data_IF_402171791732
#
_entry.id   IF_402171791732
#
_cell.length_a   1.000
_cell.length_b   1.000
_cell.length_c   1.000
_cell.angle_alpha   90.00
_cell.angle_beta   90.00
_cell.angle_gamma   90.00
#
_symmetry.space_group_name_H-M   'P 1'
#
loop_
_entity.id
_entity.type
_entity.pdbx_description
1 polymer ?
#
# COMPACT_ATOMS: atom_id res chain seq x y z
N UNK A 1 -0.91 7.60 -3.23
CA UNK A 1 -0.38 5.53 -3.44
C UNK A 1 -0.98 5.46 -4.74
N UNK A 2 -2.13 5.43 -4.35
CA UNK A 2 -3.25 4.57 -5.67
C UNK A 2 -2.83 5.34 -7.20
N UNK A 3 -3.03 6.84 -7.53
CA UNK A 3 -2.66 6.66 -8.31
C UNK A 3 -1.74 7.02 -8.97
N UNK A 4 -0.46 6.63 -8.18
CA UNK A 4 0.82 7.16 -8.14
C UNK A 4 1.10 5.28 -9.26
N UNK A 5 0.36 4.03 -8.72
CA UNK A 5 0.23 2.75 -9.15
C UNK A 5 -0.16 2.85 -10.08
N UNK A 6 -1.41 3.67 -10.52
CA UNK A 6 -2.03 3.37 -11.56
C UNK A 6 -0.90 4.18 -12.57
N UNK A 7 -0.37 5.49 -12.70
CA UNK A 7 0.50 5.53 -13.24
C UNK A 7 1.60 5.15 -14.06
N UNK A 8 2.22 4.55 -13.10
CA UNK A 8 3.46 3.25 -13.23
C UNK A 8 2.58 2.23 -13.67
N UNK A 9 1.90 1.74 -13.67
CA UNK A 9 0.79 0.60 -14.23
C UNK A 9 0.81 0.79 -15.90
N UNK A 10 0.31 2.23 -16.22
CA UNK A 10 0.00 2.71 -17.45
C UNK A 10 1.12 3.01 -18.10
N UNK A 11 1.93 3.08 -17.47
CA UNK A 11 3.49 3.64 -18.14
C UNK A 11 3.81 2.62 -18.62
N UNK A 12 4.20 1.24 -17.80
CA UNK A 12 4.42 -0.21 -18.26
C UNK A 12 4.47 -0.45 -19.33
N UNK A 13 2.67 -0.75 -19.78
CA UNK A 13 1.68 -1.08 -20.77
C UNK A 13 1.83 -0.50 -22.06
N UNK A 14 2.29 1.49 -22.05
CA UNK A 14 2.74 1.61 -23.11
C UNK A 14 4.21 1.40 -23.09
N UNK A 15 5.11 1.08 -22.42
CA UNK A 15 6.56 0.53 -22.73
C UNK A 15 6.86 -0.33 -23.10
N UNK A 16 5.94 -1.48 -22.75
CA UNK A 16 5.98 -2.74 -23.83
C UNK A 16 5.16 -2.76 -25.42
N UNK A 17 4.99 -1.43 -25.79
CA UNK A 17 4.48 -1.07 -27.17
C UNK A 17 5.73 -0.04 -28.21
N UNK A 18 7.00 0.02 -26.85
CA UNK A 18 7.76 0.88 -27.70
C UNK A 18 9.22 0.49 -27.70
N UNK A 19 9.65 0.71 -28.90
CA UNK A 19 10.97 0.17 -28.87
C UNK A 19 11.99 0.97 -27.60
N UNK A 20 12.89 -0.23 -27.03
CA UNK A 20 14.02 0.13 -25.78
C UNK A 20 14.72 1.33 -26.38
N UNK A 21 15.46 1.63 -27.41
CA UNK A 21 16.48 2.45 -28.11
C UNK A 21 15.83 4.01 -28.59
N UNK A 22 14.27 3.55 -28.49
CA UNK A 22 13.96 5.47 -28.61
C UNK A 22 14.30 6.36 -27.14
N UNK A 23 14.18 7.01 -27.70
CA UNK A 23 14.47 8.54 -27.05
C UNK A 23 12.55 8.08 -25.85
N UNK A 24 11.71 8.07 -26.53
CA UNK A 24 9.97 7.60 -25.39
C UNK A 24 10.78 7.14 -24.62
N UNK A 25 11.27 5.37 -24.81
CA UNK A 25 11.57 4.78 -23.70
C UNK A 25 12.32 5.31 -22.25
N UNK A 26 13.17 5.59 -23.02
CA UNK A 26 13.78 6.63 -21.60
C UNK A 26 13.22 7.33 -21.38
N UNK A 27 11.91 8.75 -21.89
CA UNK A 27 11.09 9.56 -20.61
C UNK A 27 9.86 8.38 -20.04
N UNK A 28 9.59 8.05 -20.60
CA UNK A 28 8.92 6.77 -19.84
C UNK A 28 9.55 6.52 -18.98
N UNK A 29 10.50 6.11 -18.71
CA UNK A 29 11.42 5.46 -17.81
C UNK A 29 11.69 6.38 -16.66
N UNK A 30 11.86 7.67 -16.83
CA UNK A 30 11.78 8.47 -15.99
C UNK A 30 10.62 8.64 -15.54
N UNK A 31 9.63 9.02 -15.85
CA UNK A 31 8.52 9.34 -15.65
C UNK A 31 7.86 8.10 -14.53
N UNK A 32 8.02 6.90 -14.32
CA UNK A 32 7.76 5.96 -14.25
C UNK A 32 8.90 5.95 -12.81
N UNK A 33 9.89 6.00 -12.52
CA UNK A 33 10.70 6.69 -11.50
C UNK A 33 10.54 7.48 -10.77
N UNK A 34 9.90 8.56 -11.70
CA UNK A 34 9.24 10.24 -10.62
C UNK A 34 8.00 9.50 -9.64
N UNK A 35 6.88 8.72 -10.31
CA UNK A 35 5.29 8.16 -9.97
C UNK A 35 6.04 7.28 -8.70
N UNK A 36 6.97 6.10 -8.88
CA UNK A 36 7.38 5.61 -7.79
C UNK A 36 8.02 5.91 -6.70
N UNK A 37 8.46 6.99 -6.88
CA UNK A 37 9.04 8.21 -5.90
C UNK A 37 7.82 8.65 -5.04
N UNK A 38 6.80 9.26 -5.84
CA UNK A 38 5.73 9.86 -5.49
C UNK A 38 4.83 8.88 -4.91
N UNK A 39 4.69 7.74 -5.06
CA UNK A 39 4.44 6.51 -4.25
C UNK A 39 5.00 6.35 -2.73
N UNK A 40 6.18 6.37 -2.90
CA UNK A 40 6.98 5.73 -1.58
C UNK A 40 6.82 7.41 -0.28
N UNK A 41 6.91 8.48 -0.84
CA UNK A 41 6.30 9.60 -0.20
C UNK A 41 5.04 9.12 0.20
N UNK A 42 4.12 8.98 -0.19
CA UNK A 42 2.56 8.99 0.02
C UNK A 42 2.50 7.81 0.67
N UNK A 43 3.37 6.40 0.79
CA UNK A 43 3.55 5.43 2.08
C UNK A 43 4.07 6.02 3.33
N UNK A 44 4.77 6.85 2.90
CA UNK A 44 5.71 7.04 3.99
C UNK A 44 4.36 8.06 5.36
N UNK A 45 4.23 9.08 4.35
CA UNK A 45 3.43 9.68 5.48
C UNK A 45 1.69 8.85 5.99
N UNK A 46 1.40 8.35 5.41
CA UNK A 46 0.29 7.13 5.47
C UNK A 46 0.32 6.25 5.91
N UNK A 47 0.33 5.06 5.25
CA UNK A 47 0.36 3.73 5.44
C UNK A 47 1.66 3.18 6.24
N UNK A 48 3.05 3.92 6.49
CA UNK A 48 4.31 3.42 6.45
C UNK A 48 3.92 3.93 8.50
N UNK A 49 3.09 4.80 8.82
CA UNK A 49 2.97 4.61 10.54
C UNK A 49 1.65 4.53 11.12
N UNK A 50 0.60 5.45 10.06
CA UNK A 50 -0.27 5.29 10.69
C UNK A 50 -1.40 3.84 11.15
N UNK A 51 -1.27 2.92 10.36
CA UNK A 51 -1.85 1.44 11.31
C UNK A 51 -0.99 1.26 12.07
N UNK A 52 0.27 1.33 12.45
CA UNK A 52 0.80 1.10 13.87
C UNK A 52 0.30 1.94 14.73
N UNK A 53 -0.16 3.28 15.02
CA UNK A 53 -1.10 4.08 15.72
C UNK A 53 -2.39 3.63 15.69
N UNK A 54 -2.96 3.70 14.76
CA UNK A 54 -4.09 2.83 14.68
C UNK A 54 -4.50 1.50 15.55
N UNK A 55 -3.60 1.04 15.31
CA UNK A 55 -3.69 -0.49 16.22
C UNK A 55 -3.35 -0.56 17.37
N UNK A 56 -2.76 0.39 18.12
CA UNK A 56 -2.31 0.41 19.58
C UNK A 56 -3.36 1.17 19.88
N UNK A 57 -4.64 2.20 19.13
CA UNK A 57 -5.00 2.84 19.49
C UNK A 57 -6.91 2.36 19.91
N UNK A 58 -7.15 1.27 19.10
CA UNK A 58 -8.34 0.53 18.39
C UNK A 58 -8.31 -0.87 19.50
N UNK A 59 -7.32 -1.23 19.84
CA UNK A 59 -7.04 -2.46 20.48
C UNK A 59 -7.47 -2.27 21.82
N UNK A 60 -8.54 -2.78 22.67
CA UNK A 60 -8.72 -3.18 24.45
C UNK A 60 -6.82 -3.52 24.86
N UNK A 61 -7.11 -2.92 26.25
CA UNK A 61 -5.72 -3.54 27.24
C UNK A 61 -5.70 -4.84 27.48
N UNK A 62 -7.18 -5.49 27.84
CA UNK A 62 -6.38 -6.56 27.96
C UNK A 62 -6.28 -7.80 26.95
N UNK A 63 -6.68 -7.64 25.86
CA UNK A 63 -6.17 -8.33 24.57
C UNK A 63 -5.35 -7.56 23.60
N UNK A 64 -5.01 -6.25 23.95
CA UNK A 64 -4.03 -5.42 22.98
C UNK A 64 -2.65 -6.25 22.95
N UNK A 65 -1.94 -6.95 23.37
CA UNK A 65 -0.81 -8.21 22.82
C UNK A 65 -1.07 -8.88 22.31
N UNK A 66 -2.39 -9.66 22.32
CA UNK A 66 -2.54 -11.01 21.58
C UNK A 66 -3.11 -10.69 20.26
N UNK A 67 -3.98 -9.81 20.20
CA UNK A 67 -4.23 -8.82 19.11
C UNK A 67 -3.27 -8.38 17.92
N UNK A 68 -2.36 -7.44 19.11
CA UNK A 68 -1.56 -6.79 18.04
C UNK A 68 -0.30 -7.80 17.48
N UNK A 69 -0.13 -8.83 18.16
CA UNK A 69 1.03 -10.18 17.61
C UNK A 69 0.11 -10.77 16.26
N UNK A 70 -1.00 -10.79 16.58
CA UNK A 70 -1.58 -11.64 15.35
C UNK A 70 -1.84 -10.36 14.03
N UNK A 71 -1.84 -9.31 14.23
CA UNK A 71 -1.63 -8.45 13.35
C UNK A 71 -0.42 -7.88 12.51
N UNK A 72 0.57 -7.81 13.45
CA UNK A 72 2.15 -7.65 13.48
C UNK A 72 2.33 -9.69 11.94
N UNK A 73 2.24 -10.03 13.17
CA UNK A 73 2.42 -11.76 12.08
C UNK A 73 1.59 -11.57 10.92
N UNK A 74 0.61 -11.27 10.68
CA UNK A 74 0.16 -11.08 9.23
C UNK A 74 0.38 -10.17 8.28
N UNK A 75 1.34 -9.02 8.86
CA UNK A 75 1.48 -8.07 8.13
C UNK A 75 2.71 -8.43 7.80
N UNK A 76 4.08 -9.11 8.38
CA UNK A 76 5.07 -9.56 7.99
C UNK A 76 5.14 -10.96 7.34
N UNK A 77 4.02 -12.06 7.26
CA UNK A 77 3.80 -13.32 6.31
C UNK A 77 3.02 -12.49 4.93
N UNK A 78 2.31 -11.77 5.08
CA UNK A 78 2.02 -10.99 3.84
C UNK A 78 3.37 -10.36 3.07
N UNK A 79 4.13 -9.37 3.71
CA UNK A 79 5.52 -8.93 3.36
C UNK A 79 6.51 -9.95 2.69
N UNK A 80 6.64 -10.91 3.31
CA UNK A 80 7.43 -12.43 3.22
C UNK A 80 6.45 -12.89 1.40
N UNK A 81 5.43 -12.86 1.28
CA UNK A 81 4.60 -13.42 0.42
C UNK A 81 4.81 -12.51 -0.52
N UNK A 82 4.55 -11.54 -0.79
CA UNK A 82 4.93 -9.99 -1.53
C UNK A 82 6.78 -10.19 -2.25
N UNK A 83 7.23 -10.53 -1.42
CA UNK A 83 8.89 -10.29 -1.53
C UNK A 83 9.61 -11.37 -2.30
N UNK A 84 8.72 -12.61 -2.37
CA UNK A 84 9.11 -13.75 -2.79
C UNK A 84 8.66 -14.52 -4.32
N UNK A 85 7.36 -13.38 -3.90
CA UNK A 85 6.40 -13.58 -5.67
C UNK A 85 7.13 -12.08 -6.57
N UNK A 86 7.44 -11.38 -5.85
CA UNK A 86 7.76 -9.77 -6.49
C UNK A 86 8.52 -9.94 -7.93
N UNK A 87 9.56 -10.71 -8.14
CA UNK A 87 10.69 -11.12 -9.10
C UNK A 87 9.59 -11.58 -10.34
N UNK A 88 8.75 -13.01 -9.81
CA UNK A 88 7.74 -13.89 -10.30
C UNK A 88 7.07 -13.02 -11.12
N UNK A 89 6.18 -11.78 -10.49
CA UNK A 89 5.31 -11.15 -11.10
C UNK A 89 5.64 -10.01 -12.06
N UNK A 90 7.15 -9.45 -11.42
CA UNK A 90 7.75 -8.44 -12.76
C UNK A 90 8.01 -9.16 -14.03
N UNK A 91 8.51 -10.36 -13.67
CA UNK A 91 8.82 -10.92 -15.00
C UNK A 91 7.75 -11.18 -15.87
N UNK A 92 6.81 -11.65 -15.40
CA UNK A 92 5.32 -11.67 -16.09
C UNK A 92 4.84 -10.61 -16.72
N UNK A 93 5.02 -9.52 -16.04
CA UNK A 93 4.60 -8.47 -16.56
C UNK A 93 4.81 -7.67 -15.31
N UNK A 94 5.39 -6.83 -16.24
CA UNK A 94 5.76 -5.24 -15.00
C UNK A 94 3.94 -4.56 -15.06
N UNK A 95 3.31 -4.34 -16.00
CA UNK A 95 2.57 -3.96 -15.80
C UNK A 95 1.39 -4.14 -15.34
N UNK A 96 0.77 -5.31 -15.53
CA UNK A 96 0.58 -6.93 -14.52
C UNK A 96 0.64 -6.41 -13.21
N UNK A 97 2.01 -6.64 -12.44
CA UNK A 97 2.10 -6.64 -11.35
C UNK A 97 1.49 -5.24 -10.74
N UNK A 98 1.78 -4.12 -11.44
CA UNK A 98 1.88 -2.77 -11.00
C UNK A 98 0.16 -2.06 -10.95
N UNK A 99 -0.33 -2.90 -11.67
CA UNK A 99 -2.05 -3.24 -11.53
C UNK A 99 -2.53 -3.74 -10.60
N UNK A 100 -1.93 -5.25 -10.18
CA UNK A 100 -2.45 -5.67 -8.63
C UNK A 100 -2.18 -4.98 -7.52
N UNK A 101 -1.22 -4.22 -7.19
CA UNK A 101 -0.58 -3.33 -6.18
C UNK A 101 -2.04 -2.29 -6.49
N UNK A 102 -2.00 -1.87 -7.69
CA UNK A 102 -2.94 -0.45 -7.53
C UNK A 102 -4.01 -0.83 -6.77
N UNK A 103 -4.96 -2.47 -7.74
CA UNK A 103 -6.25 -2.50 -7.28
C UNK A 103 -6.07 -3.01 -5.49
N UNK A 104 -4.84 -3.64 -5.07
CA UNK A 104 -5.07 -3.62 -3.69
C UNK A 104 -5.05 -2.79 -2.58
N UNK A 105 -3.97 -1.57 -3.05
CA UNK A 105 -4.09 0.05 -2.49
C UNK A 105 -5.33 1.11 -2.66
N UNK A 106 -6.33 0.62 -3.74
CA UNK A 106 -7.71 0.74 -4.15
C UNK A 106 -8.63 0.34 -2.92
N UNK A 107 -8.51 -1.13 -3.14
CA UNK A 107 -9.60 -1.76 -2.04
C UNK A 107 -8.76 -1.69 -0.79
N UNK A 108 -7.71 -0.97 -0.45
CA UNK A 108 -7.39 -0.70 1.17
C UNK A 108 -8.03 0.97 1.23
N UNK A 109 -7.82 1.98 -0.08
CA UNK A 109 -8.64 2.62 0.09
C UNK A 109 -9.85 3.33 0.64
N UNK A 110 -10.66 2.32 -0.28
CA UNK A 110 -12.13 2.13 0.39
C UNK A 110 -12.59 1.38 1.88
N UNK A 111 -11.65 0.55 1.86
CA UNK A 111 -11.32 -0.05 3.42
C UNK A 111 -11.40 0.78 4.46
N UNK A 112 -10.61 1.82 4.73
CA UNK A 112 -10.33 2.79 5.30
C UNK A 112 -11.21 3.51 5.13
N UNK A 113 -12.14 4.29 4.36
CA UNK A 113 -12.76 4.84 4.36
C UNK A 113 -14.59 4.39 4.77
N UNK A 114 -14.44 3.28 5.18
CA UNK A 114 -15.70 3.03 5.28
C UNK A 114 -15.29 2.02 6.64
N UNK A 115 -14.67 1.72 7.32
CA UNK A 115 -14.61 0.48 8.27
C UNK A 115 -13.31 1.36 9.22
N UNK A 116 -12.00 2.42 9.02
CA UNK A 116 -11.56 2.55 10.01
C UNK A 116 -12.21 3.87 11.28
N UNK A 117 -12.03 3.70 11.71
CA UNK A 117 -13.05 4.79 12.31
C UNK A 117 -11.72 6.05 13.03
N UNK A 118 -11.93 7.50 12.74
CA UNK A 118 -11.08 8.18 13.27
C UNK A 118 -10.90 8.22 14.48
N UNK A 119 -9.65 8.49 15.16
CA UNK A 119 -9.06 8.34 16.71
C UNK A 119 -8.38 9.39 16.91
N UNK A 120 -8.04 10.24 15.66
CA UNK A 120 -7.44 11.91 16.17
C UNK A 120 -7.87 12.33 17.38
N UNK A 121 -7.59 13.14 18.51
CA UNK A 121 -8.07 13.60 19.78
C UNK A 121 -8.54 13.40 20.43
N UNK A 122 -9.03 11.76 20.45
CA UNK A 122 -10.11 11.20 21.18
C UNK A 122 -9.24 10.18 22.03
N UNK A 123 -9.95 10.42 23.64
CA UNK A 123 -9.30 9.62 24.55
C UNK A 123 -9.59 7.84 24.07
N UNK A 124 -8.52 7.12 24.61
CA UNK A 124 -8.63 5.74 24.50
C UNK A 124 -9.98 4.98 24.76
N UNK A 125 -10.52 5.45 25.93
CA UNK A 125 -11.59 5.30 26.16
C UNK A 125 -12.63 5.69 25.72
N UNK A 126 -13.31 6.73 24.89
CA UNK A 126 -13.99 7.14 23.89
C UNK A 126 -14.08 6.54 22.56
N UNK A 127 -12.82 5.76 22.32
CA UNK A 127 -12.75 4.98 21.46
C UNK A 127 -13.78 3.46 21.28
N UNK A 128 -12.79 3.28 22.20
CA UNK A 128 -13.73 1.56 23.15
C UNK A 128 -15.13 1.85 23.28
N UNK A 129 -15.54 2.89 23.74
CA UNK A 129 -16.97 3.11 23.93
C UNK A 129 -17.85 2.82 22.16
N UNK A 130 -16.66 3.80 21.27
CA UNK A 130 -17.53 3.36 19.91
C UNK A 130 -17.47 2.10 19.23
N UNK A 131 -16.76 0.93 19.54
CA UNK A 131 -16.86 -0.08 19.77
C UNK A 131 -18.09 -1.17 20.09
N UNK A 132 -18.62 -1.01 21.46
CA UNK A 132 -19.53 -1.24 22.14
C UNK A 132 -21.29 -1.37 21.08
#
# INVERSE_FOLDING_TARGET
MTISLLAVAVIFFIKDTVSQDSHMYYILSMVSLLAIVAYVIAFSFGMGAIPWVIMSEILPVSIKSLAGSFATLANWLTSFGITMTANLLLSWSAGGTFVSYMLVSAFTLVFVILWVPETKGRTLEEIQWSFR
#
